data_IF_197272914414
#
_entry.id   IF_197272914414
#
_cell.length_a   1.000
_cell.length_b   1.000
_cell.length_c   1.000
_cell.angle_alpha   90.00
_cell.angle_beta   90.00
_cell.angle_gamma   90.00
#
_symmetry.space_group_name_H-M   'P 1'
#
loop_
_entity.id
_entity.type
_entity.pdbx_description
1 polymer ?
#
# COMPACT_ATOMS: atom_id res chain seq x y z
N UNK A 1 -69.05 -21.34 -40.85
CA UNK A 1 -69.29 -21.56 -39.61
C UNK A 1 -67.47 -20.98 -39.59
N UNK A 2 -67.40 -19.89 -38.56
CA UNK A 2 -65.62 -19.57 -38.12
C UNK A 2 -65.23 -20.44 -37.54
N UNK A 3 -63.94 -20.80 -38.18
CA UNK A 3 -62.83 -21.77 -37.32
C UNK A 3 -62.40 -20.79 -36.70
N UNK A 4 -61.98 -20.78 -35.34
CA UNK A 4 -61.68 -20.00 -34.62
C UNK A 4 -59.99 -20.48 -34.26
N UNK A 5 -59.22 -20.34 -34.70
CA UNK A 5 -57.82 -20.72 -34.97
C UNK A 5 -57.37 -19.87 -34.00
N UNK A 6 -57.64 -20.02 -32.75
CA UNK A 6 -57.40 -18.90 -31.66
C UNK A 6 -56.59 -19.43 -30.57
N UNK A 7 -55.37 -19.16 -30.75
CA UNK A 7 -54.18 -19.60 -29.03
C UNK A 7 -54.71 -21.34 -28.80
N UNK A 8 -55.52 -21.72 -28.67
CA UNK A 8 -55.22 -22.91 -27.92
C UNK A 8 -54.34 -24.09 -28.34
N UNK A 9 -53.86 -23.63 -29.55
CA UNK A 9 -52.66 -24.86 -30.15
C UNK A 9 -51.42 -24.57 -30.27
N UNK A 10 -51.57 -22.85 -29.75
CA UNK A 10 -49.97 -22.00 -29.44
C UNK A 10 -49.70 -22.33 -28.06
N UNK A 11 -50.84 -22.55 -27.27
CA UNK A 11 -50.44 -22.54 -25.59
C UNK A 11 -50.40 -23.87 -24.66
N UNK A 12 -49.11 -24.60 -25.14
CA UNK A 12 -49.11 -25.55 -23.82
C UNK A 12 -47.64 -26.21 -24.44
N UNK A 13 -46.43 -26.82 -23.49
CA UNK A 13 -46.47 -26.64 -21.94
C UNK A 13 -45.18 -25.83 -21.28
N UNK A 14 -45.22 -25.36 -20.33
CA UNK A 14 -44.35 -25.04 -19.08
C UNK A 14 -43.45 -23.06 -19.90
N UNK A 15 -44.96 -22.29 -19.56
CA UNK A 15 -44.13 -21.16 -19.13
C UNK A 15 -42.68 -20.36 -19.57
N UNK A 16 -42.94 -20.42 -21.24
CA UNK A 16 -42.11 -19.43 -22.05
C UNK A 16 -42.35 -18.85 -22.94
N UNK A 17 -42.04 -17.29 -23.29
CA UNK A 17 -42.62 -16.51 -24.66
C UNK A 17 -41.15 -17.09 -24.98
N UNK A 18 -41.48 -18.00 -26.34
CA UNK A 18 -40.81 -18.05 -27.53
C UNK A 18 -41.07 -17.25 -28.52
N UNK A 19 -40.29 -16.81 -28.88
CA UNK A 19 -40.32 -15.68 -30.10
C UNK A 19 -39.40 -16.14 -31.26
N UNK A 20 -39.26 -16.91 -31.87
CA UNK A 20 -38.18 -16.89 -32.95
C UNK A 20 -38.69 -18.19 -33.46
N UNK A 21 -37.65 -18.70 -34.90
CA UNK A 21 -38.03 -20.02 -35.39
C UNK A 21 -37.28 -21.25 -35.00
N UNK A 22 -38.23 -22.05 -35.23
CA UNK A 22 -37.92 -23.43 -34.49
C UNK A 22 -37.04 -24.44 -35.56
N UNK A 23 -36.34 -25.09 -35.03
CA UNK A 23 -35.50 -26.25 -35.50
C UNK A 23 -34.95 -27.55 -34.22
N UNK A 24 -33.86 -27.88 -34.24
CA UNK A 24 -33.53 -28.98 -33.21
C UNK A 24 -32.66 -28.52 -31.85
N UNK A 25 -32.56 -27.68 -31.76
CA UNK A 25 -31.60 -26.94 -30.28
C UNK A 25 -32.96 -26.21 -28.97
N UNK A 26 -32.37 -25.82 -28.21
CA UNK A 26 -33.37 -25.74 -27.67
C UNK A 26 -34.35 -24.04 -27.73
N UNK A 27 -33.75 -23.57 -28.49
CA UNK A 27 -34.42 -22.57 -29.34
C UNK A 27 -33.81 -22.21 -30.99
N UNK A 28 -34.54 -22.20 -31.64
CA UNK A 28 -34.32 -22.75 -33.36
C UNK A 28 -34.39 -22.20 -34.73
N UNK A 29 -34.10 -20.95 -35.04
CA UNK A 29 -33.32 -20.59 -36.11
C UNK A 29 -32.56 -20.08 -36.31
N UNK A 30 -31.82 -18.93 -36.87
CA UNK A 30 -30.10 -18.96 -37.33
C UNK A 30 -29.66 -17.46 -36.80
N UNK A 31 -31.12 -16.81 -35.63
CA UNK A 31 -30.57 -16.12 -34.62
C UNK A 31 -31.96 -15.77 -33.86
N UNK A 32 -32.18 -16.76 -32.48
CA UNK A 32 -33.61 -16.28 -32.10
C UNK A 32 -33.46 -15.51 -30.98
N UNK A 33 -33.68 -13.88 -30.45
CA UNK A 33 -33.65 -13.52 -29.39
C UNK A 33 -34.72 -12.29 -29.80
N UNK A 34 -35.21 -12.11 -28.45
CA UNK A 34 -36.44 -11.14 -27.85
C UNK A 34 -35.31 -10.08 -27.71
N UNK A 35 -35.55 -8.63 -28.89
CA UNK A 35 -35.09 -7.37 -28.24
C UNK A 35 -35.78 -6.51 -27.38
N UNK A 36 -35.10 -6.64 -26.46
CA UNK A 36 -35.90 -6.05 -25.21
C UNK A 36 -35.59 -4.04 -25.12
N UNK A 37 -36.18 -3.06 -25.39
CA UNK A 37 -35.39 -2.28 -25.24
C UNK A 37 -36.48 -1.00 -26.12
N UNK A 38 -35.77 0.19 -25.97
CA UNK A 38 -35.93 1.67 -26.90
C UNK A 38 -35.52 1.32 -28.19
N UNK A 39 -35.46 2.49 -29.17
CA UNK A 39 -34.59 2.90 -30.18
C UNK A 39 -32.73 2.90 -30.22
N UNK A 40 -32.64 2.40 -28.61
CA UNK A 40 -31.27 3.11 -28.96
C UNK A 40 -30.41 2.48 -27.56
N UNK A 41 -31.61 1.58 -26.56
CA UNK A 41 -31.02 1.40 -25.45
C UNK A 41 -31.70 -0.56 -24.95
N UNK A 42 -31.05 -1.33 -24.52
CA UNK A 42 -31.43 -2.64 -24.42
C UNK A 42 -30.58 -3.70 -24.24
N UNK A 43 -31.11 -4.93 -24.25
CA UNK A 43 -30.64 -5.97 -24.44
C UNK A 43 -31.18 -7.05 -25.54
N UNK A 44 -30.22 -7.09 -26.25
CA UNK A 44 -30.43 -7.42 -28.14
C UNK A 44 -29.38 -8.99 -27.79
N UNK A 45 -30.00 -9.96 -28.84
CA UNK A 45 -28.96 -11.18 -29.05
C UNK A 45 -28.58 -10.92 -30.82
N UNK A 46 -27.37 -10.36 -30.48
CA UNK A 46 -26.68 -9.96 -32.12
C UNK A 46 -25.91 -11.14 -32.77
N UNK A 47 -25.83 -12.33 -31.84
CA UNK A 47 -25.45 -13.39 -33.06
C UNK A 47 -25.82 -14.85 -32.12
N UNK A 48 -25.29 -16.01 -32.62
CA UNK A 48 -25.84 -17.32 -31.64
C UNK A 48 -25.25 -16.98 -30.38
N UNK A 49 -25.81 -17.70 -29.30
CA UNK A 49 -24.55 -17.37 -28.16
C UNK A 49 -24.38 -16.23 -27.40
N UNK A 50 -24.92 -14.68 -27.99
CA UNK A 50 -24.60 -13.85 -27.58
C UNK A 50 -26.14 -12.73 -26.87
N UNK A 51 -25.49 -12.14 -25.64
CA UNK A 51 -26.61 -11.35 -25.25
C UNK A 51 -25.96 -10.08 -25.09
N UNK A 52 -26.71 -8.81 -25.97
CA UNK A 52 -25.48 -7.87 -25.78
C UNK A 52 -26.67 -6.54 -24.90
N UNK A 53 -25.11 -5.59 -24.33
CA UNK A 53 -26.18 -4.56 -23.62
C UNK A 53 -26.35 -3.40 -23.77
N UNK A 54 -26.90 -2.86 -24.54
CA UNK A 54 -26.71 -1.43 -25.28
C UNK A 54 -27.66 -0.06 -24.23
N UNK A 55 -26.62 1.39 -24.18
CA UNK A 55 -27.08 2.31 -23.87
C UNK A 55 -26.96 3.19 -24.52
N UNK A 56 -28.26 4.24 -24.71
CA UNK A 56 -28.06 5.48 -25.39
C UNK A 56 -26.78 4.79 -26.98
N UNK A 57 -27.58 4.05 -27.75
CA UNK A 57 -26.53 3.77 -29.26
C UNK A 57 -25.50 3.11 -28.52
N UNK A 58 -24.87 3.11 -27.64
CA UNK A 58 -23.79 2.24 -27.52
C UNK A 58 -23.51 0.96 -26.73
N UNK A 59 -22.88 0.20 -27.15
CA UNK A 59 -22.97 -1.85 -26.70
C UNK A 59 -21.75 -1.34 -25.29
N UNK A 60 -22.50 -1.50 -24.01
CA UNK A 60 -21.53 -1.36 -23.13
C UNK A 60 -21.39 -2.29 -22.37
N UNK A 61 -21.81 -3.73 -22.61
CA UNK A 61 -21.45 -5.38 -22.65
C UNK A 61 -21.63 -6.17 -23.09
N UNK A 62 -21.89 -7.50 -22.73
CA UNK A 62 -22.62 -8.68 -23.42
C UNK A 62 -21.80 -9.74 -22.46
N UNK A 63 -22.33 -10.76 -22.53
CA UNK A 63 -22.54 -12.40 -22.42
C UNK A 63 -22.81 -13.43 -23.50
N UNK A 64 -21.52 -13.96 -23.58
CA UNK A 64 -21.07 -15.26 -24.29
C UNK A 64 -20.48 -16.42 -23.82
N UNK A 65 -20.03 -17.40 -24.65
CA UNK A 65 -19.28 -18.71 -24.43
C UNK A 65 -18.46 -18.28 -23.05
N UNK A 66 -17.96 -17.35 -23.33
CA UNK A 66 -16.69 -17.10 -22.75
C UNK A 66 -17.02 -16.34 -21.59
N UNK A 67 -18.03 -15.41 -21.07
CA UNK A 67 -18.08 -15.26 -20.12
C UNK A 67 -19.34 -13.91 -19.75
N UNK A 68 -19.07 -12.98 -19.00
CA UNK A 68 -19.49 -11.78 -18.90
C UNK A 68 -18.50 -10.85 -19.01
N UNK A 69 -18.79 -10.10 -20.48
CA UNK A 69 -17.76 -8.44 -20.53
C UNK A 69 -18.42 -7.54 -20.84
N UNK A 70 -17.95 -6.55 -19.69
CA UNK A 70 -18.28 -5.22 -19.70
C UNK A 70 -17.02 -4.27 -20.56
N UNK A 71 -17.54 -3.39 -21.47
CA UNK A 71 -16.90 -2.92 -22.56
C UNK A 71 -16.72 -1.26 -21.92
N UNK A 72 -17.26 -1.29 -20.32
CA UNK A 72 -16.73 0.04 -19.71
C UNK A 72 -16.09 -0.11 -18.52
N UNK A 73 -15.98 0.61 -17.69
CA UNK A 73 -15.70 0.39 -16.32
C UNK A 73 -16.48 0.03 -15.10
N UNK A 74 -16.08 -0.60 -14.30
CA UNK A 74 -17.41 -0.97 -13.25
C UNK A 74 -16.96 -0.35 -12.18
N UNK A 75 -18.16 -0.04 -12.14
CA UNK A 75 -17.96 0.90 -10.09
C UNK A 75 -19.44 0.34 -9.59
N UNK A 76 -18.84 0.07 -7.95
CA UNK A 76 -19.40 -0.60 -7.54
C UNK A 76 -19.80 0.02 -6.22
N UNK A 77 -20.97 0.23 -5.57
CA UNK A 77 -20.96 0.39 -3.89
C UNK A 77 -21.16 -0.49 -2.92
N UNK A 78 -20.78 -1.23 -3.17
CA UNK A 78 -20.07 -2.86 -1.91
C UNK A 78 -18.56 -3.24 -2.70
N UNK A 79 -18.19 -3.88 -1.95
CA UNK A 79 -16.58 -4.90 -2.02
C UNK A 79 -16.92 -5.41 -3.59
N UNK A 80 -16.38 -5.60 -4.31
CA UNK A 80 -15.97 -6.95 -5.34
C UNK A 80 -15.35 -7.93 -4.83
N UNK A 81 -15.89 -9.13 -4.82
CA UNK A 81 -15.43 -10.11 -4.69
C UNK A 81 -14.88 -11.12 -5.82
N UNK A 82 -14.13 -11.63 -5.50
CA UNK A 82 -13.00 -12.34 -6.46
C UNK A 82 -12.59 -13.99 -6.31
N UNK A 83 -13.58 -15.07 -6.29
CA UNK A 83 -12.81 -15.83 -5.17
C UNK A 83 -12.82 -15.43 -3.96
N UNK A 84 -11.96 -16.21 -3.48
CA UNK A 84 -11.52 -15.99 -2.30
C UNK A 84 -11.10 -14.15 -1.59
N UNK A 85 -10.73 -13.48 -2.89
CA UNK A 85 -10.08 -12.27 -2.74
C UNK A 85 -11.28 -11.57 -2.41
N UNK A 86 -11.14 -10.41 -1.99
CA UNK A 86 -12.14 -9.04 -1.85
C UNK A 86 -11.69 -7.76 -1.55
N UNK A 87 -11.92 -6.88 -2.78
CA UNK A 87 -11.43 -5.78 -2.99
C UNK A 87 -12.82 -4.67 -2.01
N UNK A 88 -12.13 -4.14 -1.19
CA UNK A 88 -12.90 -3.71 -0.34
C UNK A 88 -12.88 -2.46 -0.74
N UNK A 89 -14.11 -1.36 -0.58
CA UNK A 89 -14.80 0.22 -0.45
C UNK A 89 -13.85 0.99 0.31
N UNK A 90 -13.05 0.88 1.24
CA UNK A 90 -11.84 1.71 1.40
C UNK A 90 -10.39 1.36 0.89
N UNK A 91 -10.30 0.24 -0.43
CA UNK A 91 -9.06 -0.01 -0.82
C UNK A 91 -7.67 -0.85 -0.33
N UNK A 92 -9.12 -1.23 1.16
CA UNK A 92 -8.08 -2.24 1.10
C UNK A 92 -8.43 -3.63 0.57
N UNK A 93 -7.72 -4.83 0.49
CA UNK A 93 -7.61 -5.50 -0.25
C UNK A 93 -7.15 -7.15 0.87
N UNK A 94 -8.62 -7.95 0.90
CA UNK A 94 -8.74 -9.45 1.36
C UNK A 94 -8.13 -10.18 0.66
N UNK A 95 -7.14 -11.40 1.17
CA UNK A 95 -6.98 -12.66 0.22
C UNK A 95 -6.06 -13.46 1.09
N UNK A 96 -6.26 -15.33 0.70
CA UNK A 96 -5.33 -16.05 1.26
C UNK A 96 -3.89 -15.95 1.27
N UNK A 97 -3.26 -15.00 0.12
CA UNK A 97 -2.10 -14.63 -0.05
C UNK A 97 -1.30 -13.82 0.78
N UNK A 98 -2.26 -12.95 1.24
CA UNK A 98 -1.92 -11.94 2.83
C UNK A 98 -1.56 -12.76 4.07
N UNK A 99 -2.92 -13.53 3.71
CA UNK A 99 -2.80 -14.38 5.59
C UNK A 99 -4.04 -13.47 6.00
N UNK A 100 -5.25 -12.70 5.11
CA UNK A 100 -6.36 -12.06 6.12
C UNK A 100 -6.33 -10.36 4.76
N UNK A 101 -5.59 -9.10 5.50
CA UNK A 101 -6.34 -7.80 4.95
C UNK A 101 -4.68 -7.42 4.62
N UNK A 102 -4.46 -7.07 3.25
CA UNK A 102 -3.24 -6.87 2.69
C UNK A 102 -3.04 -5.74 4.05
N UNK A 103 -3.43 -4.40 3.96
CA UNK A 103 -3.21 -3.90 5.05
C UNK A 103 -2.15 -4.34 6.59
N UNK A 104 -2.52 -4.89 7.01
CA UNK A 104 -1.97 -6.19 8.40
C UNK A 104 -0.65 -6.39 7.84
N UNK A 105 -0.85 -7.39 6.12
CA UNK A 105 0.24 -7.89 6.03
C UNK A 105 1.46 -6.62 5.94
N UNK A 106 1.39 -5.44 5.31
CA UNK A 106 1.95 -4.51 5.28
C UNK A 106 2.58 -4.31 6.78
N UNK A 107 1.69 -4.20 7.94
CA UNK A 107 2.31 -2.83 8.74
C UNK A 107 2.71 -4.47 9.73
N UNK A 108 3.06 -5.29 9.34
CA UNK A 108 3.38 -6.61 10.21
C UNK A 108 4.93 -7.27 9.59
N UNK A 109 4.92 -7.14 8.45
CA UNK A 109 6.27 -7.85 7.65
C UNK A 109 7.08 -6.58 6.92
N UNK A 110 6.64 -5.16 7.15
CA UNK A 110 7.57 -4.46 6.52
C UNK A 110 8.01 -2.70 7.88
N UNK A 111 8.64 -2.81 7.55
CA UNK A 111 9.17 -1.16 8.53
C UNK A 111 8.57 0.09 7.78
N UNK A 112 8.45 0.99 8.80
CA UNK A 112 7.95 1.82 8.44
C UNK A 112 9.15 3.02 7.80
N UNK A 113 8.95 3.83 7.04
CA UNK A 113 9.42 4.93 6.18
C UNK A 113 10.70 5.50 7.15
N UNK A 114 11.54 5.27 7.92
CA UNK A 114 12.83 6.21 8.48
C UNK A 114 12.73 7.90 7.62
N UNK A 115 12.66 8.18 8.79
CA UNK A 115 13.13 9.70 8.67
C UNK A 115 14.39 10.08 9.54
N UNK A 116 15.02 11.19 8.67
CA UNK A 116 16.76 12.16 9.15
C UNK A 116 16.64 13.34 8.69
N UNK A 117 17.52 13.68 9.49
CA UNK A 117 18.33 15.21 8.78
C UNK A 117 19.84 14.80 8.62
N UNK A 118 20.44 15.07 7.09
CA UNK A 118 21.38 14.10 7.22
C UNK A 118 22.92 15.29 6.63
N UNK A 119 22.58 16.53 7.84
CA UNK A 119 23.59 17.28 8.02
C UNK A 119 24.69 16.59 8.79
N UNK A 120 25.89 17.51 8.84
CA UNK A 120 26.92 17.38 9.55
C UNK A 120 26.78 16.95 11.13
N UNK A 121 25.44 17.84 11.85
CA UNK A 121 25.43 17.27 13.10
C UNK A 121 23.71 17.23 12.61
N UNK A 122 23.72 15.75 12.28
CA UNK A 122 22.60 15.08 11.77
C UNK A 122 21.62 13.61 12.42
N UNK A 123 20.71 12.81 12.08
CA UNK A 123 20.27 11.80 12.97
C UNK A 123 19.53 11.14 11.71
N UNK A 124 19.27 10.01 12.28
CA UNK A 124 18.18 8.92 11.31
C UNK A 124 17.43 8.37 12.39
N UNK A 125 15.84 8.04 12.32
CA UNK A 125 14.92 7.41 13.24
C UNK A 125 14.58 6.65 12.14
N UNK A 126 14.30 5.35 12.93
CA UNK A 126 13.11 3.99 12.58
C UNK A 126 11.73 4.48 12.98
N UNK A 127 11.24 4.61 11.95
CA UNK A 127 9.43 4.96 12.52
C UNK A 127 8.94 3.79 12.97
N UNK A 128 9.46 2.61 12.85
CA UNK A 128 9.00 1.48 13.84
C UNK A 128 9.24 1.13 14.63
N UNK A 129 10.35 1.13 15.29
CA UNK A 129 10.81 0.62 16.47
C UNK A 129 11.03 2.32 17.22
N UNK A 130 11.21 3.66 17.32
CA UNK A 130 11.34 4.85 17.53
C UNK A 130 13.33 4.60 17.58
N UNK A 131 13.73 3.33 17.40
CA UNK A 131 15.52 4.09 17.29
C UNK A 131 16.19 4.97 17.14
N UNK A 132 16.97 5.65 17.09
CA UNK A 132 17.45 6.91 16.76
C UNK A 132 19.08 6.82 16.80
N UNK A 133 19.64 7.12 15.68
CA UNK A 133 21.30 7.47 15.28
C UNK A 133 21.48 8.94 15.13
N UNK A 134 22.15 9.08 16.16
CA UNK A 134 22.87 10.92 15.79
C UNK A 134 23.99 10.79 15.38
N UNK A 135 24.88 11.72 14.73
CA UNK A 135 26.22 11.88 14.49
C UNK A 135 26.39 13.62 14.50
N UNK A 136 27.84 13.87 14.98
CA UNK A 136 28.45 15.45 15.01
C UNK A 136 29.64 15.45 14.94
N UNK A 137 29.98 16.85 14.53
CA UNK A 137 31.71 17.23 14.86
C UNK A 137 31.53 18.11 15.48
N UNK A 138 32.68 18.48 16.37
CA UNK A 138 32.78 19.28 17.10
C UNK A 138 34.06 19.59 17.41
N UNK A 139 34.51 21.26 16.70
CA UNK A 139 35.80 21.57 16.92
C UNK A 139 36.26 21.98 18.47
N UNK A 140 35.53 22.25 19.41
CA UNK A 140 36.02 21.96 20.27
C UNK A 140 35.07 21.45 21.39
N UNK A 141 35.88 20.04 22.05
CA UNK A 141 35.16 19.61 22.95
C UNK A 141 35.75 20.12 24.27
N UNK A 142 35.30 19.31 25.87
CA UNK A 142 35.26 19.59 27.09
C UNK A 142 34.33 20.05 27.46
N UNK A 143 32.60 19.59 27.32
CA UNK A 143 31.96 20.28 27.60
C UNK A 143 30.34 19.44 27.79
N UNK A 144 29.45 19.58 27.68
CA UNK A 144 28.39 19.34 27.64
C UNK A 144 27.27 19.82 26.41
N UNK A 145 27.05 19.00 25.22
CA UNK A 145 26.63 19.32 24.21
C UNK A 145 25.45 18.59 24.02
N UNK A 146 24.39 19.89 23.26
CA UNK A 146 22.90 18.86 22.95
C UNK A 146 22.65 18.23 21.73
N UNK A 147 21.62 16.67 21.75
CA UNK A 147 21.88 16.01 20.87
C UNK A 147 20.97 17.42 19.38
N UNK A 148 21.05 16.59 18.14
CA UNK A 148 20.54 17.00 17.33
C UNK A 148 18.32 17.06 17.80
N UNK A 149 18.15 15.90 17.99
CA UNK A 149 16.93 15.64 18.56
C UNK A 149 17.14 15.00 20.17
N UNK A 150 16.11 15.44 21.09
CA UNK A 150 16.50 14.23 22.28
C UNK A 150 15.73 12.79 22.20
N UNK A 151 16.59 12.15 22.60
CA UNK A 151 15.53 10.51 23.02
C UNK A 151 14.27 10.50 23.32
N UNK A 152 13.82 10.05 23.28
CA UNK A 152 11.98 10.05 23.81
C UNK A 152 12.60 9.10 24.96
N UNK A 153 13.08 8.11 25.11
CA UNK A 153 13.41 7.31 25.97
C UNK A 153 14.34 7.44 27.15
N UNK A 154 15.93 7.55 26.19
CA UNK A 154 17.11 7.89 26.76
C UNK A 154 17.88 7.38 25.23
N UNK A 155 19.33 8.05 25.51
CA UNK A 155 20.51 7.85 25.05
C UNK A 155 20.88 6.28 25.82
N UNK A 156 21.17 5.45 24.70
CA UNK A 156 21.73 4.36 24.97
C UNK A 156 22.93 4.29 25.47
N UNK A 157 23.93 5.03 24.32
CA UNK A 157 25.42 4.76 24.24
C UNK A 157 26.10 5.96 23.34
N UNK A 158 26.98 6.52 23.65
CA UNK A 158 27.72 7.34 23.03
C UNK A 158 29.20 6.98 22.23
N UNK A 159 29.56 6.96 21.48
CA UNK A 159 30.88 6.83 20.83
C UNK A 159 31.85 8.43 20.50
N UNK A 160 32.52 8.48 20.80
CA UNK A 160 32.95 10.05 20.07
C UNK A 160 34.62 9.20 20.40
N UNK A 161 34.99 10.08 19.09
CA UNK A 161 36.83 10.09 18.54
C UNK A 161 37.56 11.31 18.03
N UNK A 162 38.85 11.21 18.32
CA UNK A 162 39.76 12.22 17.32
C UNK A 162 39.16 12.62 16.47
N UNK A 163 39.27 14.09 15.88
CA UNK A 163 39.05 14.58 14.62
C UNK A 163 40.58 14.72 13.95
N UNK A 164 40.81 16.05 13.68
CA UNK A 164 42.07 16.54 13.09
C UNK A 164 42.73 16.99 14.12
N UNK A 165 42.78 17.49 15.48
CA UNK A 165 44.19 17.89 16.13
C UNK A 165 44.03 16.87 17.61
N UNK A 166 45.30 17.15 17.93
CA UNK A 166 45.75 16.67 19.36
C UNK A 166 46.81 17.98 20.26
N UNK A 167 46.78 17.47 21.58
CA UNK A 167 47.69 17.78 22.00
C UNK A 167 49.29 17.42 21.67
N UNK A 168 50.29 17.54 22.43
CA UNK A 168 52.00 17.29 22.40
C UNK A 168 52.08 15.63 22.96
N UNK A 169 50.80 15.00 23.21
CA UNK A 169 50.80 13.84 23.95
C UNK A 169 49.74 12.89 22.92
N UNK A 170 49.26 11.49 22.79
CA UNK A 170 48.47 10.94 22.13
C UNK A 170 47.35 11.42 23.33
N UNK A 171 46.14 11.86 22.63
CA UNK A 171 45.00 12.10 23.29
C UNK A 171 43.90 11.10 22.87
N UNK A 172 42.97 10.52 23.81
CA UNK A 172 42.26 9.77 23.82
C UNK A 172 40.95 10.64 23.60
N UNK A 173 39.73 10.69 22.89
CA UNK A 173 38.20 11.10 23.00
C UNK A 173 37.47 10.30 23.94
N UNK A 174 36.83 10.55 24.56
CA UNK A 174 35.41 10.17 25.56
C UNK A 174 34.32 10.83 25.78
N UNK A 175 33.21 10.21 26.14
CA UNK A 175 32.20 10.84 26.37
C UNK A 175 31.23 10.13 26.60
N UNK A 176 29.73 10.28 27.23
CA UNK A 176 28.37 9.73 28.21
C UNK A 176 27.31 10.43 28.07
N UNK A 177 26.45 9.75 28.04
CA UNK A 177 25.04 10.00 28.08
C UNK A 177 24.81 11.33 29.20
N UNK A 178 24.47 12.76 28.96
CA UNK A 178 24.31 13.61 30.38
C UNK A 178 22.85 13.50 30.69
N UNK A 179 21.91 13.48 29.88
CA UNK A 179 20.51 13.28 29.79
C UNK A 179 19.73 12.79 28.09
N UNK A 180 18.46 12.42 28.14
CA UNK A 180 17.89 12.49 26.82
C UNK A 180 18.19 13.60 25.92
N UNK A 181 18.72 14.81 26.11
CA UNK A 181 18.65 15.81 25.35
C UNK A 181 20.41 16.13 25.10
N UNK A 182 21.24 15.70 26.10
CA UNK A 182 22.43 16.33 26.43
C UNK A 182 23.42 15.08 26.29
N UNK A 183 24.83 15.27 26.07
CA UNK A 183 26.18 14.22 26.39
C UNK A 183 27.23 15.25 26.43
N UNK A 184 28.17 14.40 26.82
CA UNK A 184 29.40 14.90 27.38
C UNK A 184 30.45 14.80 26.85
N UNK A 185 31.17 14.93 25.98
CA UNK A 185 32.56 14.95 25.37
C UNK A 185 33.91 15.65 25.34
N UNK A 186 35.15 14.88 25.55
CA UNK A 186 36.14 15.54 26.05
C UNK A 186 37.46 14.58 25.07
N UNK A 187 38.54 14.90 25.61
CA UNK A 187 40.00 14.43 24.86
C UNK A 187 40.79 14.17 26.11
N UNK A 188 41.06 13.30 26.31
CA UNK A 188 42.17 12.96 27.37
C UNK A 188 43.59 12.62 27.54
N UNK A 189 44.72 13.47 27.65
CA UNK A 189 45.77 13.42 27.55
C UNK A 189 46.47 12.37 28.04
N UNK A 190 47.32 11.58 26.95
CA UNK A 190 47.78 9.50 27.90
C UNK A 190 49.47 10.07 28.86
N UNK A 191 49.69 11.12 28.70
CA UNK A 191 51.40 11.46 29.74
C UNK A 191 50.76 12.19 30.58
N UNK A 192 49.65 13.06 30.64
CA UNK A 192 48.96 13.79 32.09
C UNK A 192 48.15 13.21 32.91
N UNK A 193 49.09 12.67 33.93
CA UNK A 193 47.39 12.16 34.82
C UNK A 193 46.16 13.49 35.20
N UNK A 194 44.75 12.93 34.58
CA UNK A 194 43.87 14.01 35.06
C UNK A 194 43.77 15.23 34.42
N UNK A 195 44.83 15.26 32.94
CA UNK A 195 44.16 16.52 32.07
C UNK A 195 43.36 16.48 31.06
N UNK A 196 42.07 16.98 30.97
CA UNK A 196 40.86 16.46 29.95
C UNK A 196 40.94 18.02 29.29
N UNK A 197 41.83 17.79 27.81
CA UNK A 197 41.68 18.83 26.94
C UNK A 197 40.11 18.78 25.89
N UNK A 198 40.29 19.83 25.32
CA UNK A 198 39.26 20.19 24.40
C UNK A 198 39.50 20.30 22.70
N UNK A 199 40.59 19.43 22.63
CA UNK A 199 40.23 19.47 21.27
C UNK A 199 39.39 18.31 20.17
N UNK A 200 39.16 18.99 18.82
CA UNK A 200 37.80 18.83 17.95
C UNK A 200 37.63 17.27 17.92
N UNK A 201 36.71 16.54 18.35
CA UNK A 201 36.11 15.33 18.45
C UNK A 201 34.85 15.38 17.28
N UNK A 202 34.46 14.06 16.72
CA UNK A 202 33.53 13.27 16.38
C UNK A 202 32.86 12.41 17.02
N UNK A 203 31.36 12.55 16.60
CA UNK A 203 30.70 11.75 17.84
C UNK A 203 29.32 11.10 17.59
N UNK A 204 28.92 10.23 17.76
CA UNK A 204 27.79 8.93 16.95
C UNK A 204 27.14 8.04 18.61
N UNK A 205 25.95 8.60 18.47
CA UNK A 205 25.19 7.90 19.55
C UNK A 205 23.77 7.07 19.66
N UNK A 206 23.00 6.16 19.79
CA UNK A 206 22.26 5.30 19.66
C UNK A 206 21.65 5.39 21.04
N UNK A 207 20.23 5.67 21.08
CA UNK A 207 19.03 5.20 21.97
C UNK A 207 17.66 5.54 21.39
N UNK A 208 16.67 5.43 21.62
CA UNK A 208 15.41 5.86 21.70
C UNK A 208 14.11 6.74 22.84
#
# INVERSE_FOLDING_TARGET
MPVNVGLKETLNPTKRVSIGNIGTGAFDGSTPSINIGDSDSGFIGSADGVLDVYCNNAKVGYINNTGLHMLADIFTTGSLHAGDATFHTNGNVYGSSWGGWLSDFLNNNYNRKNTASLGDYGWVRDESTGFIMQWGTLSVSNGTYNFPRAFPVGCLAIFVTNTSRQGGAVDNAFGYPVSNSQFFAATKASTDGNVVNGYPVAWFALGR
#
